data_IF_387241765359
#
_entry.id   IF_387241765359
#
_cell.length_a   1.000
_cell.length_b   1.000
_cell.length_c   1.000
_cell.angle_alpha   90.00
_cell.angle_beta   90.00
_cell.angle_gamma   90.00
#
_symmetry.space_group_name_H-M   'P 1'
#
loop_
_entity.id
_entity.type
_entity.pdbx_description
1 polymer ?
#
# COMPACT_ATOMS: atom_id res chain seq x y z
N UNK A 1 -37.04 -1.51 -59.94
CA UNK A 1 -38.27 -1.61 -58.76
C UNK A 1 -37.68 -2.02 -57.66
N UNK A 2 -37.22 -1.87 -56.00
CA UNK A 2 -36.31 -1.71 -55.04
C UNK A 2 -36.97 -2.53 -54.12
N UNK A 3 -36.37 -2.86 -52.62
CA UNK A 3 -36.37 -3.56 -51.78
C UNK A 3 -35.21 -4.44 -51.57
N UNK A 4 -34.60 -4.54 -50.42
CA UNK A 4 -34.67 -3.61 -48.94
C UNK A 4 -33.41 -3.67 -48.15
N UNK A 5 -32.81 -3.07 -47.92
CA UNK A 5 -31.71 -2.51 -46.66
C UNK A 5 -32.16 -3.22 -45.87
N UNK A 6 -30.83 -4.03 -45.19
CA UNK A 6 -30.69 -4.57 -44.12
C UNK A 6 -29.68 -4.63 -42.69
N UNK A 7 -29.48 -3.54 -42.29
CA UNK A 7 -28.46 -2.81 -41.26
C UNK A 7 -28.88 -3.38 -40.30
N UNK A 8 -27.92 -4.71 -40.07
CA UNK A 8 -28.33 -5.23 -38.56
C UNK A 8 -27.21 -4.53 -37.79
N UNK A 9 -28.03 -3.43 -36.74
CA UNK A 9 -27.17 -2.89 -35.74
C UNK A 9 -26.87 -3.81 -34.59
N UNK A 10 -25.89 -4.20 -33.93
CA UNK A 10 -25.18 -4.69 -33.24
C UNK A 10 -25.24 -3.66 -31.81
N UNK A 11 -26.62 -4.11 -30.89
CA UNK A 11 -26.50 -3.28 -29.80
C UNK A 11 -25.56 -3.86 -28.92
N UNK A 12 -24.44 -2.75 -28.72
CA UNK A 12 -23.53 -3.43 -27.32
C UNK A 12 -23.84 -3.07 -26.11
N UNK A 13 -23.91 -4.10 -25.84
CA UNK A 13 -24.15 -3.69 -23.90
C UNK A 13 -23.02 -3.10 -23.42
N UNK A 14 -23.26 -1.69 -23.03
CA UNK A 14 -22.43 -1.35 -22.25
C UNK A 14 -23.07 -1.82 -20.64
N UNK A 15 -22.08 -2.59 -20.44
CA UNK A 15 -22.16 -2.99 -18.81
C UNK A 15 -20.75 -1.95 -18.24
N UNK A 16 -21.18 -0.93 -17.63
CA UNK A 16 -20.36 -0.30 -16.68
C UNK A 16 -20.39 -1.05 -15.23
N UNK A 17 -19.91 -1.63 -15.34
CA UNK A 17 -19.57 -2.52 -13.34
C UNK A 17 -19.32 -1.09 -13.14
N UNK A 18 -20.56 -1.19 -11.97
CA UNK A 18 -20.55 -0.34 -10.71
C UNK A 18 -19.24 -0.58 -9.84
N UNK A 19 -18.14 0.63 -9.76
CA UNK A 19 -17.03 0.48 -9.09
C UNK A 19 -17.40 1.03 -7.61
N UNK A 20 -17.40 0.41 -6.93
CA UNK A 20 -17.55 0.91 -5.37
C UNK A 20 -16.52 1.65 -4.66
N UNK A 21 -17.18 3.60 -4.80
CA UNK A 21 -15.48 4.31 -4.01
C UNK A 21 -15.47 3.65 -3.01
N UNK A 22 -14.25 4.23 -2.90
CA UNK A 22 -13.40 3.32 -1.81
C UNK A 22 -13.87 5.00 -0.44
N UNK A 23 -13.95 3.98 0.72
CA UNK A 23 -14.72 4.61 1.77
C UNK A 23 -13.63 5.29 2.41
N UNK A 24 -13.83 6.32 3.52
CA UNK A 24 -13.09 7.13 4.43
C UNK A 24 -13.31 6.22 5.91
N UNK A 25 -12.25 6.06 6.31
CA UNK A 25 -12.58 5.04 7.37
C UNK A 25 -11.72 6.30 9.09
N UNK A 26 -11.02 6.68 8.81
CA UNK A 26 -10.44 8.30 9.67
C UNK A 26 -10.36 9.39 8.94
N UNK A 27 -10.57 10.36 9.29
CA UNK A 27 -9.57 11.63 9.04
C UNK A 27 -8.30 11.82 10.00
N UNK A 28 -7.41 12.26 9.77
CA UNK A 28 -6.03 12.93 10.70
C UNK A 28 -5.82 13.68 10.12
N UNK A 29 -5.65 15.17 10.86
CA UNK A 29 -5.84 16.06 10.83
C UNK A 29 -6.09 17.01 9.85
N UNK A 30 -5.15 16.95 8.43
CA UNK A 30 -5.02 17.46 7.02
C UNK A 30 -5.11 15.93 6.11
N UNK A 31 -4.89 14.66 6.58
CA UNK A 31 -4.78 13.31 5.81
C UNK A 31 -6.18 12.49 6.40
N UNK A 32 -6.24 11.61 5.19
CA UNK A 32 -7.53 10.71 5.55
C UNK A 32 -6.78 8.94 4.80
N UNK A 33 -7.31 8.47 5.45
CA UNK A 33 -7.28 6.99 6.13
C UNK A 33 -8.46 5.82 5.26
N UNK A 34 -8.21 5.45 4.20
CA UNK A 34 -9.03 4.67 3.74
C UNK A 34 -9.25 3.75 3.64
N UNK A 35 -10.31 3.22 3.49
CA UNK A 35 -10.64 1.54 3.80
C UNK A 35 -9.58 0.77 3.50
N UNK A 36 -9.02 0.74 1.67
CA UNK A 36 -8.42 0.07 1.04
C UNK A 36 -7.57 -0.27 1.71
N UNK A 37 -6.95 1.15 1.90
CA UNK A 37 -5.29 1.11 3.13
C UNK A 37 -5.56 0.07 4.54
N UNK A 38 -7.32 0.23 5.26
CA UNK A 38 -7.10 -0.01 6.31
C UNK A 38 -6.82 -1.97 6.14
N UNK A 39 -7.80 -2.11 5.10
CA UNK A 39 -8.01 -3.74 5.14
C UNK A 39 -6.71 -3.91 4.33
N UNK A 40 -6.00 -3.27 3.34
CA UNK A 40 -4.18 -3.97 2.56
C UNK A 40 -3.59 -4.11 4.07
N UNK A 41 -3.36 -3.44 5.42
CA UNK A 41 -2.83 -3.37 6.51
C UNK A 41 -3.35 -4.24 7.43
N UNK A 42 -4.46 -4.94 7.16
CA UNK A 42 -4.45 -6.05 8.07
C UNK A 42 -4.32 -6.94 7.30
N UNK A 43 -4.26 -7.23 6.25
CA UNK A 43 -3.52 -9.01 5.11
C UNK A 43 -2.48 -8.64 5.50
N UNK A 44 -1.81 -7.65 5.31
CA UNK A 44 -0.14 -7.93 5.82
C UNK A 44 -0.06 -8.44 7.31
N UNK A 45 -0.89 -7.87 8.20
CA UNK A 45 -0.51 -8.25 9.48
C UNK A 45 -1.26 -9.66 9.47
N UNK A 46 -1.90 -10.05 9.16
CA UNK A 46 -2.73 -11.76 9.29
C UNK A 46 -1.46 -12.72 8.26
N UNK A 47 -0.66 -12.15 7.18
CA UNK A 47 0.34 -12.77 6.42
C UNK A 47 1.34 -12.86 7.37
N UNK A 48 1.98 -11.64 8.22
CA UNK A 48 3.17 -11.90 8.93
C UNK A 48 2.82 -13.20 10.47
N UNK A 49 1.88 -12.83 10.75
CA UNK A 49 1.08 -13.61 11.90
C UNK A 49 1.20 -15.08 11.40
N UNK A 50 0.48 -15.47 10.35
CA UNK A 50 0.55 -16.74 9.07
C UNK A 50 1.57 -17.54 9.21
N UNK A 51 2.45 -16.48 8.84
CA UNK A 51 4.30 -17.05 8.34
C UNK A 51 4.85 -17.41 10.07
N UNK A 52 4.28 -17.13 11.01
CA UNK A 52 4.81 -17.60 12.63
C UNK A 52 4.27 -18.78 13.06
N UNK A 53 3.60 -18.98 12.47
CA UNK A 53 2.73 -20.48 12.96
C UNK A 53 1.49 -20.04 14.06
N UNK A 54 1.64 -18.98 14.03
CA UNK A 54 0.60 -18.68 15.24
C UNK A 54 -1.18 -18.87 14.69
N UNK A 55 -2.12 -18.50 15.29
CA UNK A 55 -3.41 -18.73 14.82
C UNK A 55 -3.88 -17.20 14.48
N UNK A 56 -4.06 -17.32 13.37
CA UNK A 56 -4.48 -15.66 12.63
C UNK A 56 -5.63 -15.33 13.59
N UNK A 57 -5.86 -14.45 13.86
CA UNK A 57 -6.90 -13.75 14.57
C UNK A 57 -7.85 -13.06 13.31
N UNK A 58 -9.04 -12.99 13.62
CA UNK A 58 -9.99 -12.37 12.80
C UNK A 58 -10.15 -11.31 12.52
N UNK A 59 -10.05 -10.79 10.97
CA UNK A 59 -10.00 -9.39 10.93
C UNK A 59 -10.70 -8.79 11.28
N UNK A 60 -11.64 -8.67 12.32
CA UNK A 60 -12.39 -7.57 12.98
C UNK A 60 -12.14 -7.29 14.18
N UNK A 61 -10.76 -8.41 14.85
CA UNK A 61 -10.58 -8.03 16.31
C UNK A 61 -8.64 -7.09 15.88
N UNK A 62 -8.78 -7.54 14.73
CA UNK A 62 -7.16 -6.77 14.51
C UNK A 62 -7.60 -5.25 13.76
N UNK A 63 -8.62 -4.57 13.10
CA UNK A 63 -9.60 -3.63 12.60
C UNK A 63 -9.01 -2.76 13.26
N UNK A 64 -9.46 -2.42 14.80
CA UNK A 64 -8.75 -1.35 15.32
C UNK A 64 -7.90 -0.83 15.57
N UNK A 65 -6.65 -2.42 15.93
CA UNK A 65 -5.19 -2.02 16.33
C UNK A 65 -4.76 -1.27 14.99
N UNK A 66 -4.83 -2.15 13.96
CA UNK A 66 -4.36 -1.47 12.79
C UNK A 66 -4.95 -0.14 12.59
N UNK A 67 -6.29 0.64 13.00
CA UNK A 67 -6.28 2.22 12.33
C UNK A 67 -5.76 2.91 13.77
N UNK A 68 -5.50 2.19 14.59
CA UNK A 68 -4.98 3.16 15.87
C UNK A 68 -3.31 3.32 15.45
N UNK A 69 -3.09 1.88 15.04
CA UNK A 69 -1.62 2.13 14.41
C UNK A 69 -1.35 3.05 12.66
N UNK A 70 -2.21 3.25 11.98
CA UNK A 70 -2.10 3.80 10.86
C UNK A 70 -2.49 5.58 11.15
N UNK A 71 -3.51 6.17 12.02
CA UNK A 71 -3.57 7.11 12.82
C UNK A 71 -2.57 7.21 13.05
N UNK A 72 -1.07 6.91 14.20
CA UNK A 72 -0.28 6.96 14.52
C UNK A 72 0.93 7.38 13.41
N UNK A 73 1.24 6.67 13.01
CA UNK A 73 1.88 6.57 11.70
C UNK A 73 1.91 8.00 11.15
N UNK A 74 0.50 7.87 10.81
CA UNK A 74 0.29 9.05 9.82
C UNK A 74 0.61 10.71 10.96
N UNK A 75 -0.23 10.58 12.24
CA UNK A 75 0.68 11.59 13.25
C UNK A 75 2.42 11.90 13.19
N UNK A 76 3.16 10.55 12.75
CA UNK A 76 4.36 10.61 13.10
C UNK A 76 5.23 11.35 11.51
N UNK A 77 4.71 10.55 10.58
CA UNK A 77 5.05 11.52 9.45
C UNK A 77 4.97 13.03 8.79
N UNK A 78 3.48 13.42 9.79
CA UNK A 78 3.34 14.84 9.60
C UNK A 78 3.99 15.73 10.71
N UNK A 79 4.55 14.98 12.16
CA UNK A 79 5.85 15.71 12.68
C UNK A 79 6.96 15.80 12.20
N UNK A 80 7.34 14.43 11.62
CA UNK A 80 8.45 14.49 10.59
C UNK A 80 8.75 15.68 9.42
N UNK A 81 7.83 15.53 9.12
CA UNK A 81 7.46 16.77 7.77
C UNK A 81 7.67 18.48 8.57
N UNK A 82 6.91 18.53 9.34
CA UNK A 82 6.98 20.06 10.21
C UNK A 82 8.20 20.45 10.85
N UNK A 83 8.99 19.52 11.34
CA UNK A 83 10.38 19.21 11.65
C UNK A 83 11.58 19.25 10.94
N UNK A 84 11.20 19.37 9.32
CA UNK A 84 11.87 19.45 8.13
C UNK A 84 12.59 17.99 8.10
N UNK A 85 11.96 17.04 8.76
CA UNK A 85 13.24 15.76 8.22
C UNK A 85 13.29 15.20 7.23
N UNK A 86 14.01 15.50 5.98
CA UNK A 86 14.35 14.30 5.13
C UNK A 86 15.11 13.15 4.73
N UNK A 87 15.00 12.65 3.65
CA UNK A 87 15.55 11.45 3.77
C UNK A 87 16.19 12.05 2.26
N UNK A 88 17.64 11.65 1.98
CA UNK A 88 17.81 12.13 0.64
C UNK A 88 18.16 10.33 -0.08
N UNK A 89 18.56 10.55 -0.94
CA UNK A 89 18.63 9.46 -2.44
C UNK A 89 19.37 8.81 -2.00
N UNK A 90 20.61 8.96 -1.18
CA UNK A 90 21.84 8.19 -1.07
C UNK A 90 21.49 7.73 0.19
N UNK A 91 20.74 8.34 1.32
CA UNK A 91 20.72 7.38 2.86
C UNK A 91 19.30 6.25 2.47
N UNK A 92 18.53 6.77 1.20
CA UNK A 92 17.46 5.95 0.68
C UNK A 92 18.38 4.28 -0.28
N UNK A 93 19.14 4.63 -0.48
CA UNK A 93 19.46 3.43 -1.30
C UNK A 93 20.96 2.54 -0.26
N UNK A 94 20.83 3.51 0.81
CA UNK A 94 22.03 2.77 1.53
C UNK A 94 20.58 1.78 2.81
N UNK A 95 19.59 2.14 3.40
CA UNK A 95 18.62 1.41 3.66
C UNK A 95 18.58 0.29 3.00
N UNK A 96 18.01 0.67 1.43
CA UNK A 96 17.37 -0.17 0.70
C UNK A 96 18.60 -1.42 0.37
N UNK A 97 19.82 -1.41 0.76
CA UNK A 97 21.22 -1.82 0.27
C UNK A 97 20.95 -2.98 1.84
N UNK A 98 20.68 -2.16 2.53
CA UNK A 98 20.42 -2.73 4.06
C UNK A 98 19.67 -3.54 4.26
N UNK A 99 18.68 -3.30 3.82
CA UNK A 99 17.11 -4.51 3.73
C UNK A 99 17.90 -5.79 2.59
N UNK A 100 17.82 -5.42 1.87
CA UNK A 100 18.28 -6.65 0.80
C UNK A 100 19.63 -7.57 1.43
N UNK A 101 20.64 -6.92 1.94
CA UNK A 101 21.58 -8.00 2.79
C UNK A 101 20.62 -8.70 4.09
N UNK A 102 19.77 -7.98 4.68
CA UNK A 102 19.28 -8.77 5.86
C UNK A 102 18.68 -9.72 5.06
N UNK A 103 17.84 -9.75 4.07
CA UNK A 103 17.56 -11.04 3.32
C UNK A 103 18.37 -11.88 2.50
N UNK A 104 19.47 -11.65 2.33
CA UNK A 104 20.74 -11.98 1.72
C UNK A 104 20.41 -12.13 0.22
N UNK A 105 20.25 -11.07 -0.20
CA UNK A 105 19.76 -10.82 -1.84
C UNK A 105 20.77 -9.52 -2.03
N UNK A 106 20.74 -9.55 -3.15
CA UNK A 106 21.68 -8.11 -4.24
C UNK A 106 20.26 -7.10 -4.17
N UNK A 107 20.61 -5.73 -4.39
CA UNK A 107 19.76 -4.75 -4.74
C UNK A 107 18.82 -5.55 -6.02
N UNK A 108 19.44 -6.02 -6.84
CA UNK A 108 19.25 -6.28 -7.94
C UNK A 108 18.10 -7.67 -7.68
N UNK A 109 18.40 -8.59 -7.01
CA UNK A 109 17.37 -9.33 -6.28
C UNK A 109 16.42 -9.35 -5.76
N UNK A 110 16.69 -8.22 -4.47
CA UNK A 110 15.31 -7.59 -4.26
C UNK A 110 14.49 -6.92 -5.11
N UNK A 111 14.99 -5.81 -5.80
CA UNK A 111 14.13 -5.96 -7.30
C UNK A 111 12.96 -6.67 -7.85
N UNK A 112 13.69 -7.46 -8.26
CA UNK A 112 13.23 -9.02 -8.88
C UNK A 112 12.26 -9.99 -7.89
N UNK A 113 12.19 -9.88 -6.94
CA UNK A 113 11.36 -10.28 -5.81
C UNK A 113 10.22 -9.88 -5.73
N UNK A 114 10.26 -8.18 -5.85
CA UNK A 114 9.50 -7.24 -5.55
C UNK A 114 8.10 -7.45 -6.62
N UNK A 115 9.11 -7.09 -8.03
CA UNK A 115 8.81 -7.26 -8.79
C UNK A 115 7.83 -8.85 -9.16
N UNK A 116 8.27 -10.06 -8.72
CA UNK A 116 7.41 -11.33 -8.85
C UNK A 116 6.39 -11.14 -7.73
N UNK A 117 6.34 -10.31 -6.89
CA UNK A 117 5.29 -10.19 -5.39
C UNK A 117 4.10 -9.12 -5.91
N UNK A 118 4.63 -8.75 -7.51
CA UNK A 118 3.41 -7.64 -7.86
C UNK A 118 3.72 -6.16 -7.60
N UNK A 119 4.74 -5.95 -6.82
CA UNK A 119 4.88 -4.59 -6.32
C UNK A 119 6.06 -3.95 -6.97
N UNK A 120 5.68 -2.05 -6.97
CA UNK A 120 7.02 -1.58 -7.45
C UNK A 120 7.85 -1.38 -6.72
N UNK A 121 8.99 -1.21 -7.47
CA UNK A 121 10.41 -0.99 -6.39
C UNK A 121 9.71 0.63 -6.23
N UNK A 122 9.47 1.56 -6.90
CA UNK A 122 8.98 2.77 -6.89
C UNK A 122 8.26 3.20 -5.72
N UNK A 123 7.15 2.25 -5.15
CA UNK A 123 6.43 1.82 -3.89
C UNK A 123 7.22 1.52 -2.78
N UNK A 124 8.08 0.54 -3.44
CA UNK A 124 8.77 -0.26 -1.98
C UNK A 124 9.93 1.20 -1.47
N UNK A 125 10.36 1.93 -2.42
CA UNK A 125 11.38 2.67 -1.83
C UNK A 125 10.52 3.98 -1.07
N UNK A 126 9.31 4.40 -2.10
CA UNK A 126 8.44 5.05 -1.08
C UNK A 126 8.04 5.01 0.28
N UNK A 127 7.97 3.54 0.38
CA UNK A 127 7.50 2.55 1.75
C UNK A 127 8.57 2.81 2.64
N UNK A 128 10.11 2.30 2.37
CA UNK A 128 11.32 2.68 3.22
C UNK A 128 11.47 3.83 3.54
N UNK A 129 11.50 5.54 2.55
CA UNK A 129 11.95 6.30 3.17
C UNK A 129 10.41 6.69 3.52
N UNK A 130 9.22 6.79 3.82
CA UNK A 130 8.10 6.78 5.46
C UNK A 130 8.83 5.88 6.59
N UNK A 131 8.93 5.28 6.49
CA UNK A 131 9.72 4.07 7.93
C UNK A 131 11.12 4.66 8.38
N UNK A 132 11.66 5.72 7.26
CA UNK A 132 13.03 6.55 7.54
C UNK A 132 12.74 7.35 8.61
N UNK A 133 11.54 8.32 8.06
CA UNK A 133 11.02 9.42 8.26
C UNK A 133 10.58 9.02 9.64
N UNK A 134 9.25 8.23 10.05
CA UNK A 134 8.62 7.74 11.16
C UNK A 134 9.86 7.35 12.31
N UNK A 135 10.79 6.47 11.99
CA UNK A 135 12.11 5.91 12.49
C UNK A 135 12.96 7.65 13.55
N UNK A 136 12.83 8.27 12.53
CA UNK A 136 13.99 9.47 12.92
C UNK A 136 12.26 10.37 14.21
N UNK A 137 11.59 10.39 14.16
CA UNK A 137 10.37 11.82 15.06
C UNK A 137 10.38 10.32 16.44
N UNK A 138 10.57 8.93 16.55
CA UNK A 138 10.36 8.37 17.83
C UNK A 138 11.95 8.98 18.86
#
# INVERSE_FOLDING_TARGET
CPLMLGALLLSGAVHAAVQPLDSVVAIVDNDVIMKSQMDQRVREVQQTIAKRGSGVPPAADLQPQVLDRLILENLQLQMGERSGIRVSDDELNQAIGTIAQRNNMSVEQFRAALAHDGLSYEDAREQVRREMIISRVR
#
